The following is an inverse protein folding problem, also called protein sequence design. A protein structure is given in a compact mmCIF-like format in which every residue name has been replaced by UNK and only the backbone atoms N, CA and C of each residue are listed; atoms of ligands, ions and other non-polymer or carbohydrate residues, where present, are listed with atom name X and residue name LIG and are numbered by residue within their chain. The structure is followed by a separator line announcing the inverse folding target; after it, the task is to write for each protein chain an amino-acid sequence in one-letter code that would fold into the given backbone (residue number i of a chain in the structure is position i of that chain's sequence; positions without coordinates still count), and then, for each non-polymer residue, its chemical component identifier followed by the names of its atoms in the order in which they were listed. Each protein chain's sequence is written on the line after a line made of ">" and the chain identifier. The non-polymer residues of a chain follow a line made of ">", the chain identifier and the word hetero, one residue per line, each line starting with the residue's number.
data_IF_297527985413
#
_entry.id   IF_297527985413
#
_cell.length_a   1.000
_cell.length_b   1.000
_cell.length_c   1.000
_cell.angle_alpha   90.00
_cell.angle_beta   90.00
_cell.angle_gamma   90.00
#
_symmetry.space_group_name_H-M   'P 1'
#
loop_
_entity.id
_entity.type
_entity.pdbx_description
1 polymer ?
#
# COMPACT_ATOMS: atom_id res chain seq x y z
N UNK A 1 7.43 6.01 6.24
CA UNK A 1 7.12 4.68 5.79
C UNK A 1 5.89 3.52 5.68
N UNK A 2 5.86 2.87 5.44
CA UNK A 2 4.57 1.62 5.00
C UNK A 2 4.27 1.29 6.61
N UNK A 3 3.01 1.57 6.42
CA UNK A 3 1.90 1.15 7.74
C UNK A 3 2.26 -0.76 7.71
N UNK A 4 2.64 -1.36 7.43
CA UNK A 4 2.75 -2.98 7.05
C UNK A 4 4.35 -2.98 7.20
N UNK A 5 5.43 -2.18 7.76
CA UNK A 5 6.31 -2.58 8.37
C UNK A 5 6.41 -3.38 9.70
N UNK A 6 5.63 -2.61 10.42
CA UNK A 6 5.30 -3.54 11.77
C UNK A 6 4.35 -4.72 11.83
N UNK A 7 3.97 -5.54 10.42
CA UNK A 7 3.04 -6.29 10.17
C UNK A 7 1.51 -5.98 11.12
N UNK A 8 0.44 -6.79 10.72
CA UNK A 8 -0.88 -5.87 10.87
C UNK A 8 -1.74 -5.67 12.08
N UNK A 9 -0.93 -6.23 13.09
CA UNK A 9 -1.35 -6.27 14.35
C UNK A 9 -0.68 -5.76 15.65
N UNK A 10 0.60 -5.14 15.24
CA UNK A 10 1.43 -4.39 16.35
C UNK A 10 0.87 -2.73 16.71
N UNK A 11 0.68 -1.72 15.87
CA UNK A 11 0.14 -0.92 16.12
C UNK A 11 -1.74 -1.10 16.53
N UNK A 12 -2.24 -1.91 16.88
CA UNK A 12 -3.44 -2.41 16.96
C UNK A 12 -3.35 -2.89 18.43
N UNK A 13 -1.91 -2.70 18.97
CA UNK A 13 -2.04 -3.28 20.95
C UNK A 13 -2.08 -2.29 21.62
N UNK A 14 -2.95 -2.05 22.66
CA UNK A 14 -3.00 -1.05 23.50
C UNK A 14 -1.85 -0.15 23.33
N UNK A 15 -0.63 -0.74 24.15
CA UNK A 15 0.82 0.10 23.93
C UNK A 15 1.40 1.00 22.97
N UNK A 16 0.43 0.85 21.75
CA UNK A 16 0.61 1.58 20.82
C UNK A 16 -0.45 2.69 20.74
N UNK A 17 -1.67 2.76 21.07
CA UNK A 17 -2.46 3.72 21.20
C UNK A 17 -2.05 5.17 20.59
N UNK A 18 -1.31 5.76 21.18
CA UNK A 18 -0.42 7.34 21.35
C UNK A 18 0.30 7.39 19.47
N UNK A 19 0.77 6.32 19.25
CA UNK A 19 1.62 6.27 18.07
C UNK A 19 0.50 6.43 17.22
N UNK A 20 -0.82 5.54 17.13
CA UNK A 20 -2.00 5.32 16.50
C UNK A 20 -2.48 6.40 16.11
N UNK A 21 -3.06 6.82 17.06
CA UNK A 21 -3.59 8.61 17.19
C UNK A 21 -3.03 9.80 16.70
N UNK A 22 -1.36 9.77 17.47
CA UNK A 22 -0.33 10.58 16.09
C UNK A 22 -0.54 9.91 14.83
N UNK A 23 -0.23 9.04 14.09
CA UNK A 23 -0.42 8.93 13.00
C UNK A 23 -1.19 9.10 11.84
N UNK A 24 -2.60 9.22 13.26
CA UNK A 24 -4.01 9.32 12.32
C UNK A 24 -3.90 10.91 11.80
N UNK A 25 -3.46 11.45 12.70
CA UNK A 25 -3.56 13.10 12.38
C UNK A 25 -2.04 13.33 12.14
N UNK A 26 -1.06 12.68 11.69
CA UNK A 26 0.13 13.12 11.02
C UNK A 26 -0.87 12.46 9.52
N UNK A 27 -1.27 12.22 9.16
CA UNK A 27 -2.10 12.35 7.57
C UNK A 27 -2.64 13.73 7.28
N UNK A 28 -2.94 14.79 8.16
CA UNK A 28 -3.36 16.06 8.20
C UNK A 28 -1.53 17.27 7.86
N UNK A 29 -0.53 16.01 7.84
CA UNK A 29 0.28 16.76 8.71
C UNK A 29 0.58 17.52 9.68
N UNK A 30 2.05 17.02 10.36
CA UNK A 30 1.69 17.27 12.10
C UNK A 30 3.19 18.10 11.97
N UNK A 31 3.60 19.46 12.93
CA UNK A 31 4.78 20.07 12.88
C UNK A 31 4.97 20.06 14.68
N UNK A 32 5.67 19.34 14.82
CA UNK A 32 6.61 19.19 16.67
C UNK A 32 7.47 20.38 16.57
N UNK A 33 7.48 20.59 17.86
CA UNK A 33 8.13 21.91 18.23
C UNK A 33 9.84 21.21 18.36
N UNK A 34 10.31 22.37 18.38
CA UNK A 34 12.41 22.50 18.03
C UNK A 34 12.54 21.69 19.19
N UNK A 35 11.98 21.69 20.36
CA UNK A 35 12.56 20.86 21.91
C UNK A 35 12.24 19.52 21.53
N UNK A 36 11.34 19.21 20.86
CA UNK A 36 10.53 17.47 20.72
C UNK A 36 11.49 16.97 19.71
N UNK A 37 12.06 17.74 18.57
CA UNK A 37 12.70 17.56 17.54
C UNK A 37 14.40 17.40 18.62
N UNK A 38 14.62 18.03 19.08
CA UNK A 38 15.96 17.31 19.52
C UNK A 38 15.89 16.91 20.72
N UNK A 39 15.01 16.15 21.50
CA UNK A 39 14.85 15.18 22.18
C UNK A 39 15.05 13.56 21.35
N UNK A 40 14.63 13.93 20.32
CA UNK A 40 14.65 12.87 19.37
C UNK A 40 15.96 12.75 18.28
N UNK A 41 16.77 13.77 18.27
CA UNK A 41 17.94 13.80 17.57
C UNK A 41 18.65 12.95 17.29
N UNK A 42 19.48 12.61 18.38
CA UNK A 42 20.46 11.69 18.65
C UNK A 42 20.13 10.15 18.09
N UNK A 43 18.60 10.25 18.23
CA UNK A 43 17.69 8.32 17.55
C UNK A 43 17.95 8.19 16.28
N UNK A 44 17.61 9.85 15.64
CA UNK A 44 17.53 10.14 13.95
C UNK A 44 18.75 9.97 13.54
N UNK A 45 20.14 10.67 14.20
CA UNK A 45 21.50 10.04 13.55
C UNK A 45 21.73 8.87 13.86
N UNK A 46 21.45 8.13 14.81
CA UNK A 46 21.52 6.46 15.13
C UNK A 46 21.31 5.91 13.73
N UNK A 47 19.66 6.39 13.62
CA UNK A 47 18.97 5.56 12.33
C UNK A 47 19.58 5.21 11.26
N UNK A 48 20.17 6.58 10.87
CA UNK A 48 20.82 6.52 9.65
C UNK A 48 22.27 5.55 9.70
N UNK A 49 22.82 5.89 10.17
CA UNK A 49 23.82 4.99 10.47
C UNK A 49 23.99 3.09 10.86
N UNK A 50 22.89 2.89 11.38
CA UNK A 50 22.48 1.47 11.89
C UNK A 50 21.25 0.80 10.86
N UNK A 51 21.95 0.83 9.44
CA UNK A 51 20.76 0.74 8.44
C UNK A 51 20.18 -0.71 8.43
N UNK A 52 20.94 -1.67 8.97
CA UNK A 52 20.01 -3.44 9.54
C UNK A 52 19.74 -3.43 10.36
N UNK A 53 20.37 -3.02 11.67
CA UNK A 53 20.34 -3.44 13.24
C UNK A 53 18.99 -3.59 13.90
N UNK A 54 18.41 -4.64 14.62
CA UNK A 54 17.27 -4.91 15.88
C UNK A 54 17.15 -3.28 16.17
N UNK A 55 18.53 -2.54 16.35
CA UNK A 55 18.52 -1.68 16.89
C UNK A 55 18.12 -0.26 16.66
N UNK A 56 18.02 -0.49 15.02
CA UNK A 56 17.00 0.43 14.24
C UNK A 56 15.65 0.75 14.60
N UNK A 57 15.03 -0.49 14.64
CA UNK A 57 13.44 -0.62 14.40
C UNK A 57 13.20 -0.45 15.79
N UNK A 58 14.08 -0.61 17.13
CA UNK A 58 14.03 -0.09 18.83
C UNK A 58 14.21 1.54 18.55
N UNK A 59 14.95 2.24 18.28
CA UNK A 59 15.20 3.27 18.01
C UNK A 59 13.85 3.91 16.88
N UNK A 60 13.50 3.62 15.76
CA UNK A 60 12.40 4.04 15.08
C UNK A 60 11.10 4.10 15.98
N UNK A 61 10.51 3.20 17.15
CA UNK A 61 9.58 2.86 17.98
C UNK A 61 9.91 4.10 18.79
N UNK A 62 11.19 3.86 19.72
CA UNK A 62 10.86 5.05 20.34
C UNK A 62 10.93 6.28 19.94
N UNK A 63 11.51 6.78 18.90
CA UNK A 63 11.32 8.45 18.55
C UNK A 63 9.50 8.14 18.17
N UNK A 64 9.00 7.44 17.41
CA UNK A 64 7.64 7.68 17.32
C UNK A 64 6.93 7.60 18.58
N UNK A 65 7.32 6.71 19.48
CA UNK A 65 6.66 7.05 21.23
C UNK A 65 6.74 8.58 21.38
N UNK A 66 7.90 9.13 21.79
CA UNK A 66 8.21 10.38 21.57
C UNK A 66 7.69 11.16 21.13
N UNK A 67 7.50 11.06 20.16
CA UNK A 67 6.69 12.42 19.70
C UNK A 67 5.58 11.99 19.80
N UNK A 68 4.79 10.79 19.96
CA UNK A 68 3.38 10.58 19.89
C UNK A 68 2.68 10.82 21.74
N UNK A 69 3.53 11.29 22.47
CA UNK A 69 3.47 11.78 24.28
C UNK A 69 3.47 13.69 23.83
N UNK A 70 4.10 13.83 22.67
CA UNK A 70 4.45 15.52 22.75
C UNK A 70 2.71 16.01 22.38
N UNK A 71 2.15 17.47 23.32
CA UNK A 71 1.23 18.08 23.49
C UNK A 71 0.78 18.71 22.85
N UNK A 72 1.81 19.30 22.75
CA UNK A 72 2.42 21.13 21.71
C UNK A 72 2.40 20.65 20.32
N UNK A 73 2.17 19.99 19.48
CA UNK A 73 2.46 19.71 18.24
C UNK A 73 1.18 20.56 17.40
N UNK A 74 1.30 21.25 16.18
CA UNK A 74 0.58 21.82 15.09
C UNK A 74 0.37 20.25 14.29
N UNK A 75 -1.20 20.74 14.10
CA UNK A 75 -1.73 19.78 13.01
C UNK A 75 -1.83 21.12 11.66
N UNK A 76 -1.34 20.39 10.24
CA UNK A 76 -1.29 21.70 9.47
C UNK A 76 -1.77 22.07 8.52
N UNK A 77 -3.24 21.22 7.78
CA UNK A 77 -4.31 21.20 7.39
C UNK A 77 -5.12 21.80 8.44
N UNK A 78 -6.50 21.90 7.83
CA UNK A 78 -7.85 22.29 8.62
C UNK A 78 -8.29 20.78 8.47
N UNK A 79 -9.43 20.82 9.30
CA UNK A 79 -10.49 19.68 9.18
C UNK A 79 -11.38 19.52 8.07
N UNK A 80 -11.54 20.58 7.56
CA UNK A 80 -11.94 20.44 5.89
C UNK A 80 -11.08 19.85 5.11
N UNK A 81 -9.62 20.02 5.23
CA UNK A 81 -8.66 18.76 4.69
C UNK A 81 -8.95 17.13 5.38
N UNK A 82 -9.53 17.25 6.58
CA UNK A 82 -9.44 15.85 7.37
C UNK A 82 -10.76 15.20 6.57
N UNK A 83 -11.48 16.22 5.47
CA UNK A 83 -12.84 14.97 4.89
C UNK A 83 -12.40 13.92 3.83
N UNK A 84 -10.58 14.32 4.16
CA UNK A 84 -9.93 13.07 3.34
C UNK A 84 -9.63 12.05 4.31
N UNK A 85 -10.29 12.05 5.42
CA UNK A 85 -10.39 10.79 6.37
C UNK A 85 -11.28 9.98 6.13
N UNK A 86 -11.67 9.41 4.82
CA UNK A 86 -12.08 8.64 4.31
C UNK A 86 -10.64 7.76 3.94
N UNK A 87 -9.58 8.35 4.07
CA UNK A 87 -8.46 7.55 3.63
C UNK A 87 -8.29 5.88 3.88
N UNK A 88 -8.32 5.72 5.34
CA UNK A 88 -8.46 4.78 5.99
C UNK A 88 -9.17 3.55 5.43
N UNK A 89 -10.48 4.20 4.98
CA UNK A 89 -11.66 3.65 4.48
C UNK A 89 -11.35 3.40 2.96
N UNK A 90 -10.67 4.45 2.55
CA UNK A 90 -10.12 4.40 1.20
C UNK A 90 -8.89 3.37 0.39
N UNK A 91 -7.95 3.13 1.74
CA UNK A 91 -7.05 2.47 1.91
C UNK A 91 -7.37 0.63 2.27
N UNK A 92 -8.27 0.43 2.64
CA UNK A 92 -9.08 -0.78 3.29
C UNK A 92 -9.71 -1.11 1.86
N UNK A 93 -10.65 -0.36 1.47
CA UNK A 93 -10.98 -0.49 -0.32
C UNK A 93 -10.42 -1.15 -1.17
N UNK A 94 -8.98 -0.25 -1.56
CA UNK A 94 -8.25 -0.34 -2.46
C UNK A 94 -7.60 -1.82 -2.02
N UNK A 95 -7.36 -2.42 -1.05
CA UNK A 95 -6.75 -3.17 -0.35
C UNK A 95 -7.64 -4.52 -0.38
N UNK A 96 -8.57 -4.29 0.13
CA UNK A 96 -9.83 -5.34 -0.80
C UNK A 96 -9.82 -5.35 -2.04
N UNK A 97 -9.70 -4.74 -2.57
CA UNK A 97 -9.40 -5.24 -3.91
C UNK A 97 -8.35 -5.46 -5.12
N UNK A 98 -7.24 -5.39 -4.14
CA UNK A 98 -5.91 -5.61 -4.90
C UNK A 98 -5.80 -7.71 -4.29
N UNK A 99 -6.01 -7.52 -3.05
CA UNK A 99 -6.07 -9.10 -2.66
C UNK A 99 -7.48 -9.59 -3.62
N UNK A 100 -8.59 -9.28 -3.81
CA UNK A 100 -9.70 -10.07 -4.94
C UNK A 100 -8.75 -10.76 -6.10
N UNK A 101 -8.19 -9.40 -6.44
CA UNK A 101 -7.45 -9.62 -8.00
C UNK A 101 -6.67 -10.12 -7.82
N UNK A 102 -5.39 -10.20 -6.70
CA UNK A 102 -4.15 -11.26 -6.27
C UNK A 102 -4.81 -12.42 -6.61
N UNK A 103 -6.23 -13.27 -5.64
CA UNK A 103 -6.26 -14.48 -5.47
C UNK A 103 -7.25 -14.92 -6.97
N UNK A 104 -8.22 -14.03 -7.30
CA UNK A 104 -8.61 -14.26 -8.98
C UNK A 104 -7.83 -13.96 -10.49
N UNK A 105 -6.31 -13.66 -10.23
CA UNK A 105 -6.17 -12.80 -11.52
C UNK A 105 -6.21 -13.78 -12.60
N UNK A 106 -6.33 -14.88 -12.76
CA UNK A 106 -6.58 -15.92 -13.95
C UNK A 106 -8.07 -16.21 -14.22
N UNK A 107 -8.86 -15.29 -13.33
CA UNK A 107 -10.45 -15.53 -14.05
C UNK A 107 -10.44 -14.17 -14.65
N UNK A 108 -11.78 -13.96 -15.09
CA UNK A 108 -12.47 -12.43 -15.81
C UNK A 108 -12.61 -11.98 -14.45
N UNK A 109 -11.97 -11.04 -14.84
CA UNK A 109 -12.05 -9.96 -13.33
C UNK A 109 -13.03 -8.47 -14.19
N UNK A 110 -14.39 -8.35 -13.43
CA UNK A 110 -15.43 -7.38 -14.40
C UNK A 110 -14.95 -6.58 -13.31
N UNK A 111 -15.44 -4.97 -14.10
CA UNK A 111 -15.29 -4.01 -13.13
C UNK A 111 -16.49 -3.44 -12.19
N UNK A 112 -17.62 -3.98 -12.46
CA UNK A 112 -18.77 -4.25 -11.59
C UNK A 112 -18.41 -4.71 -10.62
N UNK A 113 -18.26 -6.48 -11.00
CA UNK A 113 -17.83 -6.94 -9.26
C UNK A 113 -17.02 -6.34 -8.62
N UNK A 114 -16.30 -5.44 -8.67
CA UNK A 114 -15.02 -5.15 -8.07
C UNK A 114 -15.41 -3.27 -7.58
N UNK A 115 -16.63 -2.91 -8.46
CA UNK A 115 -17.13 -2.04 -7.53
C UNK A 115 -18.29 -2.21 -6.73
N UNK A 116 -19.04 -3.48 -6.66
CA UNK A 116 -19.88 -3.52 -5.95
C UNK A 116 -19.39 -4.69 -4.49
N UNK A 117 -18.05 -5.01 -4.77
CA UNK A 117 -17.52 -5.07 -3.80
C UNK A 117 -16.77 -4.52 -2.24
N UNK A 118 -16.47 -3.35 -2.88
CA UNK A 118 -16.51 -1.46 -1.78
C UNK A 118 -17.79 -1.20 -1.84
N UNK A 119 -19.13 -1.43 -2.75
CA UNK A 119 -20.10 -0.12 -2.34
C UNK A 119 -19.69 1.43 -3.34
N UNK A 120 -19.43 0.62 -4.59
CA UNK A 120 -19.22 2.39 -5.51
C UNK A 120 -19.92 2.01 -6.83
N UNK A 121 -20.42 3.01 -7.11
CA UNK A 121 -21.05 2.67 -8.94
C UNK A 121 -19.79 2.85 -9.44
N UNK A 122 -19.62 1.69 -10.85
CA UNK A 122 -19.27 1.55 -11.36
C UNK A 122 -17.72 2.81 -12.22
N UNK A 123 -18.96 3.72 -12.23
CA UNK A 123 -17.63 4.81 -13.06
C UNK A 123 -17.14 5.79 -11.82
N UNK A 124 -17.49 5.89 -10.83
CA UNK A 124 -16.88 6.37 -9.31
C UNK A 124 -15.89 5.13 -8.59
N UNK A 125 -16.16 4.00 -9.14
CA UNK A 125 -14.44 3.06 -8.69
C UNK A 125 -13.68 2.97 -9.75
N UNK A 126 -13.98 3.04 -11.14
CA UNK A 126 -12.88 3.23 -12.35
C UNK A 126 -11.98 4.91 -11.76
N UNK A 127 -12.69 5.65 -11.23
CA UNK A 127 -11.69 6.91 -11.33
C UNK A 127 -11.01 6.78 -10.26
N UNK A 128 -11.71 5.73 -8.68
CA UNK A 128 -11.17 5.70 -7.74
C UNK A 128 -10.04 4.99 -7.59
N UNK A 129 -10.20 3.61 -8.86
CA UNK A 129 -9.05 2.93 -8.45
C UNK A 129 -7.73 3.61 -9.04
N UNK A 130 -8.02 3.86 -10.60
CA UNK A 130 -7.00 4.60 -11.22
C UNK A 130 -6.00 5.67 -10.29
N UNK A 131 -6.99 6.76 -9.49
CA UNK A 131 -6.53 7.63 -8.45
C UNK A 131 -4.63 6.93 -7.76
N UNK A 132 -6.39 5.78 -7.14
CA UNK A 132 -4.91 5.35 -6.09
C UNK A 132 -4.06 4.47 -6.53
N UNK A 133 -4.17 3.62 -7.77
CA UNK A 133 -3.07 2.68 -8.11
C UNK A 133 -2.03 3.39 -9.56
N UNK A 134 -2.44 4.59 -10.01
CA UNK A 134 -1.85 5.43 -11.10
C UNK A 134 -2.16 4.70 -12.50
N UNK A 135 -3.08 3.20 -12.74
CA UNK A 135 -3.03 2.52 -13.47
C UNK A 135 -4.91 2.10 -13.72
N UNK A 136 -5.14 2.27 -15.11
CA UNK A 136 -6.81 1.35 -15.25
C UNK A 136 -6.41 -0.32 -14.58
N UNK A 137 -8.03 -0.46 -14.61
CA UNK A 137 -8.17 -1.57 -13.74
C UNK A 137 -7.57 -3.06 -14.74
N UNK A 138 -7.84 -2.50 -16.24
CA UNK A 138 -7.09 -3.70 -17.24
C UNK A 138 -5.64 -3.96 -17.32
N UNK A 139 -4.93 -2.79 -16.89
CA UNK A 139 -3.87 -2.34 -17.24
C UNK A 139 -3.09 -3.09 -15.92
N UNK A 140 -3.91 -2.90 -14.76
CA UNK A 140 -3.52 -3.40 -13.21
C UNK A 140 -3.17 -4.96 -13.19
N UNK A 141 -4.51 -5.54 -13.43
CA UNK A 141 -4.52 -7.40 -13.80
C UNK A 141 -3.79 -7.86 -14.81
N UNK A 142 -3.33 -6.84 -15.93
CA UNK A 142 -2.41 -7.22 -16.55
C UNK A 142 -1.10 -7.48 -16.41
N UNK A 143 -0.19 -6.43 -15.56
CA UNK A 143 0.90 -6.31 -15.07
C UNK A 143 0.68 -7.43 -13.96
N UNK A 144 0.13 -7.81 -13.32
CA UNK A 144 -0.01 -8.83 -11.91
C UNK A 144 0.37 -10.13 -13.38
N UNK A 145 -0.51 -10.74 -14.15
CA UNK A 145 -0.49 -11.29 -15.02
C UNK A 145 0.86 -11.76 -15.35
N UNK A 146 1.27 -10.67 -16.06
CA UNK A 146 2.63 -10.72 -17.10
C UNK A 146 3.76 -11.08 -15.92
N UNK A 147 3.49 -10.48 -14.30
CA UNK A 147 4.56 -10.51 -13.22
C UNK A 147 4.46 -12.33 -12.97
N UNK A 148 3.03 -12.79 -12.70
CA UNK A 148 3.00 -14.33 -12.52
C UNK A 148 3.50 -15.40 -13.59
N UNK A 149 3.73 -14.71 -14.71
CA UNK A 149 4.05 -15.57 -16.18
C UNK A 149 5.49 -15.14 -16.14
N UNK A 150 6.07 -14.42 -16.13
CA UNK A 150 7.55 -14.20 -15.89
C UNK A 150 8.07 -15.62 -14.86
N UNK A 151 7.58 -14.82 -13.62
CA UNK A 151 7.78 -15.98 -12.48
C UNK A 151 7.81 -17.34 -13.08
N UNK A 152 6.63 -18.22 -13.75
CA UNK A 152 6.34 -19.34 -13.83
C UNK A 152 7.63 -19.82 -15.70
N UNK A 153 7.65 -18.55 -15.91
CA UNK A 153 8.95 -19.29 -16.85
C UNK A 153 10.48 -19.75 -16.31
N UNK A 154 10.68 -18.69 -15.28
CA UNK A 154 11.79 -19.09 -14.65
C UNK A 154 11.57 -20.37 -14.30
N UNK A 155 10.70 -20.64 -13.55
CA UNK A 155 10.53 -21.49 -11.99
C UNK A 155 9.72 -22.49 -12.60
N UNK A 156 9.34 -23.08 -13.76
CA UNK A 156 8.88 -24.04 -14.50
C UNK A 156 9.52 -24.62 -15.74
N UNK A 157 9.08 -25.89 -16.20
CA UNK A 157 8.90 -26.10 -17.05
C UNK A 157 7.92 -26.13 -18.45
N UNK A 158 7.33 -25.63 -18.46
CA UNK A 158 6.01 -25.40 -18.47
C UNK A 158 6.20 -24.75 -19.91
N UNK A 159 5.59 -24.97 -21.03
CA UNK A 159 5.72 -24.42 -22.20
C UNK A 159 5.02 -22.86 -22.19
N UNK A 160 5.07 -21.78 -23.15
CA UNK A 160 4.80 -20.41 -22.95
C UNK A 160 3.46 -20.65 -23.57
N UNK A 161 2.90 -21.35 -24.13
CA UNK A 161 1.18 -21.24 -24.29
C UNK A 161 0.58 -22.03 -23.03
N UNK A 162 0.98 -22.86 -22.45
CA UNK A 162 0.57 -23.38 -21.37
C UNK A 162 0.15 -21.90 -19.96
N UNK A 163 1.67 -21.56 -19.74
CA UNK A 163 2.28 -20.28 -18.82
C UNK A 163 1.23 -19.00 -19.39
N UNK A 164 0.78 -18.76 -21.04
CA UNK A 164 -0.40 -17.87 -20.83
C UNK A 164 -2.11 -18.20 -20.69
N UNK A 165 -2.69 -19.45 -20.89
CA UNK A 165 -3.14 -19.76 -20.44
C UNK A 165 -3.67 -19.90 -18.98
N UNK A 166 -2.57 -20.13 -17.83
CA UNK A 166 -2.50 -20.22 -16.91
C UNK A 166 -2.95 -19.25 -15.82
N UNK A 167 -2.32 -17.71 -16.50
CA UNK A 167 -2.50 -16.72 -16.02
C UNK A 167 -3.36 -15.84 -16.73
N UNK A 168 -4.30 -16.45 -17.26
CA UNK A 168 -5.64 -15.94 -17.54
C UNK A 168 -5.54 -15.11 -18.67
N UNK A 169 -4.34 -15.15 -20.13
CA UNK A 169 -4.49 -14.38 -20.91
C UNK A 169 -5.41 -15.66 -22.01
N UNK A 170 -6.42 -14.95 -23.06
CA UNK A 170 -7.29 -16.03 -23.84
C UNK A 170 -6.45 -15.75 -25.10
N UNK A 171 -4.97 -15.37 -25.16
CA UNK A 171 -4.85 -15.28 -26.67
C UNK A 171 -3.07 -14.97 -26.53
N UNK A 172 -2.57 -16.35 -27.36
CA UNK A 172 -1.42 -16.00 -27.15
C UNK A 172 -0.41 -15.21 -28.09
N UNK A 173 -0.98 -14.73 -29.23
CA UNK A 173 -0.24 -13.53 -29.71
C UNK A 173 -0.21 -12.26 -29.25
N UNK A 174 -1.64 -11.49 -28.21
CA UNK A 174 -1.65 -10.81 -27.69
C UNK A 174 -0.73 -11.10 -26.31
N UNK A 175 -0.51 -11.86 -25.26
CA UNK A 175 0.35 -12.30 -24.65
C UNK A 175 1.28 -12.06 -25.29
N UNK A 176 2.01 -12.46 -25.78
CA UNK A 176 3.17 -12.16 -26.47
C UNK A 176 3.84 -10.85 -26.98
N UNK A 177 2.66 -10.24 -27.55
CA UNK A 177 3.00 -8.87 -27.88
C UNK A 177 3.35 -7.65 -26.60
N UNK A 178 1.92 -8.27 -25.51
CA UNK A 178 2.32 -7.55 -24.31
C UNK A 178 3.21 -7.92 -23.46
N UNK A 179 3.64 -9.08 -23.29
CA UNK A 179 5.02 -9.47 -22.59
C UNK A 179 6.20 -8.88 -23.22
N UNK A 180 6.72 -8.83 -24.29
CA UNK A 180 7.57 -8.15 -24.97
C UNK A 180 7.81 -6.47 -24.79
N UNK A 181 6.37 -6.15 -24.72
CA UNK A 181 6.54 -4.47 -24.28
C UNK A 181 6.67 -4.16 -22.94
N UNK A 182 6.74 -4.83 -21.80
CA UNK A 182 6.36 -5.14 -20.51
C UNK A 182 8.09 -5.73 -19.97
N UNK A 183 9.11 -6.00 -20.79
CA UNK A 183 10.11 -6.66 -19.94
C UNK A 183 11.12 -6.64 -21.12
#
# INVERSE_FOLDING_TARGET
>A
FSPDLFGKNLLEKNQFNSIRKMLEKAQCGISFPMSSILKVYHLLEKLVSEEQSFYAVINFLTILYELSVEENYKVLASSSFAKITDIHSESRRIQKVQNYINERYQQDIRLNQLAELVGMAPSAFSRFFKLRTGKTLSDYITDIRIGYAARMLVDTQRSIAEICYDCGFNNLSNFNRIFKKKK
#
